data_IF_648573976579
#
_entry.id   IF_648573976579
#
_cell.length_a   1.000
_cell.length_b   1.000
_cell.length_c   1.000
_cell.angle_alpha   90.00
_cell.angle_beta   90.00
_cell.angle_gamma   90.00
#
_symmetry.space_group_name_H-M   'P 1'
#
loop_
_entity.id
_entity.type
_entity.pdbx_description
1 polymer ?
#
# COMPACT_ATOMS: atom_id res chain seq x y z
N UNK A 1 6.95 9.14 13.42
CA UNK A 1 7.93 8.48 12.89
C UNK A 1 6.87 6.82 12.67
N UNK A 2 6.99 6.58 11.18
CA UNK A 2 6.26 5.18 10.92
C UNK A 2 6.97 4.12 10.62
N UNK A 3 6.89 2.50 10.93
CA UNK A 3 7.38 1.73 10.31
C UNK A 3 6.86 1.49 8.99
N UNK A 4 7.60 1.43 7.81
CA UNK A 4 7.01 1.25 6.63
C UNK A 4 7.85 0.17 6.25
N UNK A 5 7.17 -1.15 5.49
CA UNK A 5 7.05 -2.02 5.00
C UNK A 5 6.65 -1.98 3.27
N UNK A 6 7.45 -2.17 2.84
CA UNK A 6 7.14 -2.20 0.98
C UNK A 6 7.10 -3.97 0.19
N UNK A 7 6.05 -4.17 0.10
CA UNK A 7 5.52 -5.54 -0.39
C UNK A 7 5.67 -5.48 -1.79
N UNK A 8 6.50 -5.95 -2.63
CA UNK A 8 6.64 -6.63 -4.20
C UNK A 8 7.53 -6.12 -5.17
N UNK A 9 7.87 -6.38 -6.21
CA UNK A 9 8.67 -6.18 -6.85
C UNK A 9 9.65 -4.81 -6.61
N UNK A 10 11.37 -5.17 -6.96
CA UNK A 10 12.45 -3.97 -6.81
C UNK A 10 12.21 -2.78 -7.57
N UNK A 11 11.11 -2.07 -7.13
CA UNK A 11 10.44 -0.74 -7.48
C UNK A 11 10.91 0.18 -6.60
N UNK A 12 11.10 -0.09 -5.65
CA UNK A 12 11.23 0.74 -4.04
C UNK A 12 12.12 1.47 -4.15
N UNK A 13 13.22 1.75 -4.71
CA UNK A 13 14.49 2.65 -4.29
C UNK A 13 14.02 4.04 -4.06
N UNK A 14 13.03 4.70 -5.18
CA UNK A 14 12.55 6.51 -5.05
C UNK A 14 11.90 6.48 -3.49
N UNK A 15 10.65 5.29 -3.62
CA UNK A 15 9.82 5.54 -2.62
C UNK A 15 10.57 5.09 -1.19
N UNK A 16 11.57 4.12 -0.97
CA UNK A 16 12.41 4.16 0.28
C UNK A 16 13.13 5.07 0.73
N UNK A 17 14.11 6.21 -0.66
CA UNK A 17 14.72 7.38 -0.05
C UNK A 17 13.71 8.34 -0.19
N UNK A 18 12.53 8.67 -0.23
CA UNK A 18 11.29 9.80 0.22
C UNK A 18 11.17 9.10 1.20
N UNK A 19 10.73 8.04 2.06
CA UNK A 19 10.27 8.14 2.72
C UNK A 19 11.60 8.41 3.81
N UNK A 20 12.58 7.31 3.78
CA UNK A 20 13.68 7.78 4.22
C UNK A 20 13.80 8.99 4.66
N UNK A 21 14.08 9.79 3.63
CA UNK A 21 14.00 11.44 3.62
C UNK A 21 12.83 12.07 4.58
N UNK A 22 11.51 11.79 4.70
CA UNK A 22 10.59 11.64 5.47
C UNK A 22 10.54 11.48 6.72
N UNK A 23 12.01 10.61 6.96
CA UNK A 23 12.19 10.39 8.75
C UNK A 23 11.14 9.08 9.11
N UNK A 24 10.56 8.45 8.18
CA UNK A 24 10.22 6.71 8.13
C UNK A 24 11.19 5.72 7.78
N UNK A 25 10.97 5.00 8.92
CA UNK A 25 12.13 3.66 9.18
C UNK A 25 11.10 2.76 7.96
N UNK A 26 12.04 2.17 6.64
CA UNK A 26 12.00 0.94 5.87
C UNK A 26 12.46 0.07 6.17
N UNK A 27 11.40 -0.78 6.34
CA UNK A 27 11.81 -2.36 6.47
C UNK A 27 12.22 -3.07 5.33
N UNK A 28 13.27 -3.64 5.75
CA UNK A 28 13.77 -4.96 4.47
C UNK A 28 12.32 -5.81 4.26
N UNK A 29 12.58 -5.60 3.11
CA UNK A 29 10.98 -6.63 2.39
C UNK A 29 10.72 -7.83 2.55
N UNK A 30 11.49 -8.76 2.69
CA UNK A 30 11.65 -9.98 2.90
C UNK A 30 11.76 -10.25 4.87
N UNK A 31 11.66 -9.42 5.48
CA UNK A 31 11.16 -9.37 7.03
C UNK A 31 9.54 -9.52 6.88
N UNK A 32 9.36 -10.18 8.31
CA UNK A 32 8.00 -10.86 8.54
C UNK A 32 8.32 -9.73 10.12
N UNK A 33 7.42 -8.77 10.21
CA UNK A 33 7.55 -7.60 11.34
C UNK A 33 6.68 -8.24 12.30
N UNK A 34 6.68 -7.84 13.56
CA UNK A 34 5.92 -8.12 14.66
C UNK A 34 5.01 -6.63 14.26
N UNK A 35 5.40 -5.57 14.21
CA UNK A 35 4.23 -4.43 13.92
C UNK A 35 4.89 -3.71 12.67
N UNK A 36 3.99 -3.49 11.80
CA UNK A 36 4.34 -2.46 10.85
C UNK A 36 3.41 -1.36 10.57
N UNK A 37 3.62 -0.35 10.85
CA UNK A 37 2.92 0.90 10.32
C UNK A 37 2.06 1.41 8.59
N UNK A 38 3.24 1.08 8.36
CA UNK A 38 2.62 1.23 6.80
C UNK A 38 3.35 0.20 5.71
N UNK A 39 2.21 -0.03 4.95
CA UNK A 39 2.21 -1.18 4.40
C UNK A 39 2.21 -0.26 2.30
N UNK A 40 3.07 -0.60 2.03
CA UNK A 40 3.01 -0.11 0.25
C UNK A 40 2.97 -1.34 -0.43
N UNK A 41 2.23 -1.58 -0.91
CA UNK A 41 2.19 -2.81 -1.73
C UNK A 41 2.36 -2.50 -3.10
N UNK A 42 3.64 -3.02 -3.87
CA UNK A 42 3.72 -2.62 -4.94
C UNK A 42 3.46 -4.00 -6.12
N UNK A 43 3.18 -3.55 -7.21
CA UNK A 43 1.82 -4.58 -8.01
C UNK A 43 3.17 -5.42 -9.28
N UNK A 44 3.22 -6.19 -8.12
CA UNK A 44 3.88 -7.53 -8.84
C UNK A 44 3.08 -8.34 -9.25
N UNK A 45 1.89 -8.08 -9.92
CA UNK A 45 0.64 -8.96 -10.35
C UNK A 45 0.91 -9.69 -11.42
N UNK A 46 1.27 -10.91 -11.82
CA UNK A 46 1.56 -11.61 -13.25
C UNK A 46 0.71 -12.52 -13.06
N UNK A 47 -0.83 -12.62 -13.49
CA UNK A 47 -1.53 -12.48 -14.87
C UNK A 47 -1.89 -11.26 -15.06
N UNK A 48 -2.38 -10.80 -16.68
CA UNK A 48 -3.13 -9.83 -16.68
C UNK A 48 -4.32 -9.89 -16.85
N UNK A 49 -4.90 -10.58 -15.83
CA UNK A 49 -6.75 -10.77 -15.38
C UNK A 49 -6.84 -9.78 -14.48
N UNK A 50 -7.88 -9.14 -14.43
CA UNK A 50 -8.40 -8.28 -13.37
C UNK A 50 -8.65 -9.14 -12.09
N UNK A 51 -9.00 -10.40 -11.71
CA UNK A 51 -8.95 -11.28 -10.63
C UNK A 51 -8.23 -11.54 -10.03
N UNK A 52 -6.84 -12.14 -10.65
CA UNK A 52 -5.59 -12.46 -10.37
C UNK A 52 -5.08 -11.23 -9.86
N UNK A 53 -4.87 -9.94 -10.37
CA UNK A 53 -4.73 -8.34 -9.89
C UNK A 53 -5.44 -8.77 -8.42
N UNK A 54 -6.40 -8.32 -8.26
CA UNK A 54 -7.48 -8.41 -7.10
C UNK A 54 -6.91 -9.42 -6.08
N UNK A 55 -6.69 -10.95 -6.55
CA UNK A 55 -6.02 -11.89 -5.64
C UNK A 55 -4.81 -11.78 -5.13
N UNK A 56 -3.77 -11.25 -5.78
CA UNK A 56 -2.06 -10.54 -5.26
C UNK A 56 -2.64 -9.93 -4.50
N UNK A 57 -3.19 -8.50 -4.16
CA UNK A 57 -3.29 -6.96 -3.61
C UNK A 57 -4.06 -8.15 -2.36
N UNK A 58 -5.21 -8.54 -2.78
CA UNK A 58 -5.46 -9.47 -1.54
C UNK A 58 -4.52 -10.39 -0.63
N UNK A 59 -3.86 -11.42 -0.91
CA UNK A 59 -3.06 -12.07 -0.47
C UNK A 59 -2.10 -11.29 0.71
N UNK A 60 -1.16 -10.49 -0.25
CA UNK A 60 -0.32 -9.69 0.41
C UNK A 60 -0.72 -8.63 1.31
N UNK A 61 -2.16 -8.27 1.46
CA UNK A 61 -2.58 -7.42 2.76
C UNK A 61 -3.07 -8.58 3.47
N UNK A 62 -3.73 -9.43 3.37
CA UNK A 62 -4.10 -10.66 4.02
C UNK A 62 -2.94 -11.03 4.74
N UNK A 63 -1.61 -11.11 4.50
CA UNK A 63 -0.31 -11.96 4.69
C UNK A 63 0.05 -10.49 5.47
N UNK A 64 -0.29 -9.54 5.57
CA UNK A 64 0.31 -8.07 6.42
C UNK A 64 -0.56 -7.91 7.70
N UNK A 65 -1.85 -8.65 7.69
CA UNK A 65 -2.66 -7.91 8.70
C UNK A 65 -2.23 -8.10 9.97
N UNK A 66 -1.99 -9.34 10.34
CA UNK A 66 -1.44 -9.27 11.92
C UNK A 66 -0.42 -8.07 12.13
N UNK A 67 0.41 -7.89 11.28
CA UNK A 67 1.29 -7.02 11.85
C UNK A 67 0.70 -5.47 12.12
N UNK A 68 -0.44 -5.19 10.63
CA UNK A 68 -1.01 -3.90 11.00
C UNK A 68 -2.19 -3.72 12.16
N UNK A 69 -2.58 -4.52 12.50
CA UNK A 69 -3.45 -4.50 13.61
C UNK A 69 -2.87 -4.41 14.77
N UNK A 70 -1.32 -4.69 14.99
CA UNK A 70 -0.48 -4.16 16.42
C UNK A 70 -0.38 -2.43 16.13
N UNK A 71 -0.55 -2.05 15.02
CA UNK A 71 -0.10 -0.40 15.09
C UNK A 71 -1.68 0.28 15.22
N UNK A 72 -0.94 1.35 16.07
CA UNK A 72 -2.34 2.52 16.65
C UNK A 72 -2.93 3.34 15.44
N UNK A 73 -2.23 2.97 14.15
CA UNK A 73 -2.69 4.28 13.11
C UNK A 73 -2.25 3.29 11.37
N UNK A 74 -2.65 2.06 11.15
CA UNK A 74 -2.12 1.42 10.60
C UNK A 74 -2.78 2.20 8.93
N UNK A 75 -1.93 2.29 7.89
CA UNK A 75 -1.90 2.57 6.55
C UNK A 75 -1.74 1.52 5.87
N UNK A 76 -2.01 1.08 4.60
CA UNK A 76 -1.94 0.70 3.43
C UNK A 76 -2.06 1.25 2.31
N UNK A 77 -1.29 1.48 1.25
CA UNK A 77 -1.33 2.13 -0.15
C UNK A 77 -1.03 0.82 -1.13
N UNK A 78 -2.09 0.64 -1.64
CA UNK A 78 -2.08 0.29 -2.79
C UNK A 78 -1.55 0.35 -3.86
N UNK A 79 -0.40 0.22 -4.64
CA UNK A 79 0.23 0.90 -5.79
C UNK A 79 -0.05 0.06 -7.30
N UNK A 80 -0.56 1.03 -8.05
CA UNK A 80 -1.05 0.48 -9.35
C UNK A 80 0.06 1.02 -10.31
N UNK A 81 0.42 0.89 -11.37
CA UNK A 81 0.82 0.88 -12.56
C UNK A 81 -0.23 2.09 -13.38
N UNK A 82 0.59 2.57 -14.55
CA UNK A 82 -0.52 3.99 -15.56
C UNK A 82 -1.91 2.46 -15.62
N UNK A 83 -1.82 1.20 -15.72
CA UNK A 83 -2.59 0.38 -16.50
C UNK A 83 -4.30 0.27 -15.39
N UNK A 84 -5.49 0.65 -16.49
CA UNK A 84 -7.04 0.13 -16.08
C UNK A 84 -6.91 -0.81 -15.39
N UNK A 85 -6.46 -1.87 -15.68
CA UNK A 85 -7.14 -3.27 -14.35
C UNK A 85 -6.09 -3.30 -12.86
N UNK A 86 -4.99 -2.72 -13.38
CA UNK A 86 -4.04 -2.61 -11.62
C UNK A 86 -5.32 -1.52 -11.16
N UNK A 87 -5.39 -0.34 -11.56
CA UNK A 87 -6.36 0.44 -11.41
C UNK A 87 -7.25 0.37 -10.65
N UNK A 88 -8.34 -0.39 -11.43
CA UNK A 88 -9.67 -1.47 -11.13
C UNK A 88 -9.39 -2.18 -9.70
N UNK A 89 -8.47 -3.02 -9.95
CA UNK A 89 -7.91 -3.94 -9.34
C UNK A 89 -7.88 -3.50 -7.49
N UNK A 90 -6.64 -2.12 -7.45
CA UNK A 90 -6.62 -1.75 -6.58
C UNK A 90 -7.91 -0.74 -5.42
N UNK A 91 -8.58 0.10 -6.30
CA UNK A 91 -9.93 0.55 -6.46
C UNK A 91 -10.65 -0.62 -5.62
N UNK A 92 -11.00 -1.80 -6.06
CA UNK A 92 -11.83 -2.89 -5.93
C UNK A 92 -11.25 -2.94 -4.19
N UNK A 93 -9.81 -3.65 -4.44
CA UNK A 93 -9.64 -4.08 -3.13
C UNK A 93 -9.67 -3.09 -2.01
N UNK A 94 -9.35 -2.06 -2.10
CA UNK A 94 -9.21 -0.58 -1.50
C UNK A 94 -11.08 -0.24 -0.65
N UNK A 95 -11.73 -0.48 -1.51
CA UNK A 95 -12.73 -0.41 -1.13
C UNK A 95 -13.53 -1.52 -0.60
N UNK A 96 -13.38 -2.81 -0.46
CA UNK A 96 -13.69 -4.14 0.31
C UNK A 96 -13.16 -3.99 1.48
N UNK A 97 -11.26 -3.29 1.24
CA UNK A 97 -10.45 -4.17 3.10
C UNK A 97 -11.33 -2.89 3.49
N UNK A 98 -11.20 -1.31 2.98
CA UNK A 98 -11.59 -0.30 4.01
C UNK A 98 -13.01 -0.67 4.75
N UNK A 99 -14.13 -1.21 4.35
CA UNK A 99 -15.43 -1.74 4.52
C UNK A 99 -15.22 -2.58 5.77
N UNK A 100 -14.26 -3.64 5.54
CA UNK A 100 -14.12 -5.11 6.26
C UNK A 100 -13.10 -4.56 7.66
N UNK A 101 -12.43 -3.62 7.75
CA UNK A 101 -11.23 -3.10 8.25
C UNK A 101 -11.27 -1.32 8.59
N UNK A 102 -12.05 -1.36 9.45
CA UNK A 102 -12.63 0.05 9.72
C UNK A 102 -11.36 0.88 10.23
N UNK A 103 -10.13 0.18 10.96
CA UNK A 103 -9.70 0.92 11.69
C UNK A 103 -8.40 1.18 10.73
N UNK A 104 -8.14 0.87 9.65
CA UNK A 104 -7.15 0.84 8.62
C UNK A 104 -7.38 1.23 7.64
N UNK A 105 -6.65 2.39 7.34
CA UNK A 105 -7.08 3.05 6.32
C UNK A 105 -6.03 2.73 5.20
N UNK A 106 -6.63 2.23 4.23
CA UNK A 106 -6.66 1.46 2.95
C UNK A 106 -6.54 2.78 1.83
N UNK A 107 -5.40 3.07 0.69
CA UNK A 107 -5.81 3.63 -0.11
C UNK A 107 -5.14 2.69 -1.29
N UNK A 108 -5.54 3.21 -2.84
CA UNK A 108 -4.80 3.15 -3.64
C UNK A 108 -4.34 4.42 -4.24
N UNK A 109 -3.12 3.91 -5.05
CA UNK A 109 -2.19 5.35 -5.62
C UNK A 109 -1.31 4.72 -7.01
N UNK A 110 -1.91 5.96 -7.78
CA UNK A 110 -0.48 5.70 -9.35
C UNK A 110 0.87 4.95 -8.60
N UNK A 111 1.65 4.42 -9.16
CA UNK A 111 3.12 4.39 -8.98
C UNK A 111 3.88 6.48 -9.55
N UNK A 112 3.77 7.00 -8.31
CA UNK A 112 4.21 8.12 -7.85
C UNK A 112 4.52 8.30 -6.48
N UNK A 113 6.56 8.26 -6.45
CA UNK A 113 7.31 8.02 -5.23
C UNK A 113 6.40 9.55 -4.15
N UNK A 114 5.69 10.91 -4.68
CA UNK A 114 5.68 11.98 -3.96
C UNK A 114 4.11 11.47 -3.36
N UNK A 115 3.01 11.01 -4.46
CA UNK A 115 1.99 10.66 -3.96
C UNK A 115 2.13 9.30 -2.74
N UNK A 116 2.17 8.65 -2.72
CA UNK A 116 2.91 7.50 -2.26
C UNK A 116 3.60 8.03 -0.49
N UNK A 117 4.59 8.56 -0.61
CA UNK A 117 4.98 9.13 0.36
C UNK A 117 4.54 10.01 1.35
N UNK A 118 3.17 11.02 0.89
CA UNK A 118 2.65 11.91 1.14
C UNK A 118 1.31 10.63 1.66
N UNK A 119 0.56 10.01 1.11
CA UNK A 119 -0.34 8.95 1.75
C UNK A 119 0.30 8.13 3.15
N UNK A 120 1.51 7.64 2.79
CA UNK A 120 2.45 6.79 4.06
C UNK A 120 2.18 8.16 5.14
N UNK A 121 2.41 9.65 4.63
CA UNK A 121 2.63 10.61 6.26
C UNK A 121 0.97 10.55 6.82
N UNK A 122 -0.02 10.52 5.93
CA UNK A 122 -1.18 11.27 6.58
C UNK A 122 -1.68 10.00 7.46
N UNK A 123 -2.12 10.54 8.68
CA UNK A 123 -2.77 9.44 9.94
C UNK A 123 -4.13 8.89 9.77
N UNK A 124 -4.24 7.79 10.34
CA UNK A 124 -5.81 7.12 10.20
C UNK A 124 -6.66 7.73 10.15
N UNK A 125 -7.18 8.87 10.71
CA UNK A 125 -8.33 9.76 10.05
C UNK A 125 -8.50 10.26 9.32
N UNK A 126 -7.32 10.40 8.05
CA UNK A 126 -7.20 10.92 6.73
C UNK A 126 -8.30 10.04 5.59
N UNK A 127 -8.51 10.96 4.42
CA UNK A 127 -9.33 9.99 3.62
C UNK A 127 -9.19 8.76 2.82
N UNK A 128 -9.99 7.98 2.72
CA UNK A 128 -9.39 7.13 2.14
C UNK A 128 -10.00 7.09 0.32
N UNK A 129 -9.46 5.94 -0.20
CA UNK A 129 -9.65 6.67 -1.84
C UNK A 129 -8.61 6.15 -2.76
N UNK A 130 -8.49 6.77 -4.12
CA UNK A 130 -7.76 6.11 -4.93
C UNK A 130 -7.26 7.18 -5.33
N UNK A 131 -5.81 7.57 -5.83
CA UNK A 131 -5.02 8.70 -5.82
C UNK A 131 -4.28 8.66 -7.84
N UNK A 132 -4.91 8.93 -8.59
CA UNK A 132 -4.86 8.88 -9.79
C UNK A 132 -4.51 10.16 -10.44
N UNK A 133 -3.64 10.17 -11.50
CA UNK A 133 -3.17 11.27 -12.33
C UNK A 133 -4.25 11.53 -13.07
N UNK A 134 -4.80 12.57 -13.84
CA UNK A 134 -5.45 12.84 -14.58
C UNK A 134 -5.07 12.08 -15.95
N UNK A 135 -5.27 11.74 -16.51
CA UNK A 135 -4.99 11.45 -18.39
C UNK A 135 -5.03 11.90 -19.44
#
# INVERSE_FOLDING_TARGET
>A
MAAVLIAGNDEGAEVTRLLERAGHTVLPHDTAPEQVDVLVTTAALAPETFEAKVAGLAEVLQRYLPALERSAAPVVVNVSDADLLTKAAATVVTAQYARAFPHVRINAAEQDAATITRLAGIGPDGPTGGYFAPE
#
